data_IF_222030954606
#
_entry.id   IF_222030954606
#
_cell.length_a   1.000
_cell.length_b   1.000
_cell.length_c   1.000
_cell.angle_alpha   90.00
_cell.angle_beta   90.00
_cell.angle_gamma   90.00
#
_symmetry.space_group_name_H-M   'P 1'
#
loop_
_entity.id
_entity.type
_entity.pdbx_description
1 polymer ?
#
# COMPACT_ATOMS: atom_id res chain seq x y z
N UNK A 1 -11.07 -11.74 5.36
CA UNK A 1 -11.15 -10.76 4.33
C UNK A 1 -12.46 -9.61 4.54
N UNK A 2 -12.02 -8.84 5.33
CA UNK A 2 -13.13 -7.48 5.06
C UNK A 2 -13.26 -7.02 3.26
N UNK A 3 -13.95 -7.18 2.27
CA UNK A 3 -13.95 -6.62 1.30
C UNK A 3 -13.56 -5.20 1.21
N UNK A 4 -14.11 -3.92 2.20
CA UNK A 4 -13.28 -3.06 2.25
C UNK A 4 -11.79 -2.23 2.26
N UNK A 5 -11.35 -3.20 3.01
CA UNK A 5 -9.61 -3.68 3.04
C UNK A 5 -9.18 -3.59 1.75
N UNK A 6 -9.58 -4.64 1.00
CA UNK A 6 -8.69 -4.78 -0.20
C UNK A 6 -9.39 -3.37 -1.28
N UNK A 7 -10.72 -3.42 -1.38
CA UNK A 7 -10.80 -2.10 -2.29
C UNK A 7 -9.79 -0.86 -1.91
N UNK A 8 -9.70 -0.53 -0.44
CA UNK A 8 -8.30 0.65 -0.28
C UNK A 8 -7.06 0.68 -0.87
N UNK A 9 -6.55 -1.20 -0.52
CA UNK A 9 -5.49 -1.46 -1.27
C UNK A 9 -5.50 -1.65 -2.86
N UNK A 10 -5.93 -1.76 -3.55
CA UNK A 10 -6.41 -1.62 -4.80
C UNK A 10 -6.50 0.22 -5.50
N UNK A 11 -6.96 0.77 -4.39
CA UNK A 11 -7.17 2.43 -4.60
C UNK A 11 -5.73 2.90 -4.54
N UNK A 12 -5.03 2.53 -3.51
CA UNK A 12 -3.60 3.15 -3.19
C UNK A 12 -2.89 2.36 -4.89
N UNK A 13 -3.09 1.27 -5.28
CA UNK A 13 -2.20 1.11 -6.46
C UNK A 13 -2.62 1.80 -7.52
N UNK A 14 -3.95 1.81 -7.70
CA UNK A 14 -4.27 2.53 -8.97
C UNK A 14 -3.79 4.04 -8.98
N UNK A 15 -3.62 4.50 -7.84
CA UNK A 15 -3.21 6.05 -7.52
C UNK A 15 -1.99 6.28 -7.77
N UNK A 16 -1.03 5.39 -7.52
CA UNK A 16 0.09 5.28 -7.76
C UNK A 16 0.85 4.59 -9.47
N UNK A 17 0.18 4.04 -10.12
CA UNK A 17 -0.41 3.61 -11.14
C UNK A 17 -0.36 4.82 -12.47
N UNK A 18 -1.90 5.54 -11.74
CA UNK A 18 -1.86 6.68 -12.59
C UNK A 18 -1.11 8.04 -12.39
N UNK A 19 -0.38 7.89 -11.32
CA UNK A 19 0.81 9.12 -11.40
C UNK A 19 2.17 8.35 -12.14
N UNK A 20 2.04 7.49 -12.70
CA UNK A 20 2.47 7.14 -13.66
C UNK A 20 4.05 6.12 -12.48
N UNK A 21 3.88 5.84 -12.20
CA UNK A 21 4.37 4.82 -10.88
C UNK A 21 4.12 3.15 -11.06
N UNK A 22 5.15 2.36 -11.51
CA UNK A 22 5.17 1.04 -10.96
C UNK A 22 4.61 0.44 -9.61
N UNK A 23 3.59 -0.34 -9.25
CA UNK A 23 2.76 -0.47 -7.69
C UNK A 23 2.15 -1.81 -7.72
N UNK A 24 2.51 -2.65 -7.01
CA UNK A 24 2.39 -4.10 -6.90
C UNK A 24 2.05 -4.34 -4.93
N UNK A 25 1.22 -5.47 -5.37
CA UNK A 25 0.69 -5.99 -3.56
C UNK A 25 1.95 -6.32 -3.69
N UNK A 26 2.73 -7.25 -2.48
CA UNK A 26 4.05 -7.49 -2.02
C UNK A 26 3.34 -8.38 -0.50
N UNK A 27 4.78 -8.80 0.02
CA UNK A 27 5.14 -9.29 1.01
C UNK A 27 4.23 -10.75 1.47
N UNK A 28 3.69 -10.83 2.61
CA UNK A 28 2.72 -12.33 2.95
C UNK A 28 2.01 -12.53 2.72
N UNK A 29 0.89 -11.33 2.55
CA UNK A 29 -0.34 -10.68 1.84
C UNK A 29 -0.58 -12.03 0.88
N UNK A 30 0.30 -11.63 -0.86
CA UNK A 30 0.22 -12.16 -1.75
C UNK A 30 0.25 -13.89 -1.59
N UNK A 31 1.59 -14.00 -1.09
CA UNK A 31 1.22 -15.98 -0.20
C UNK A 31 0.03 -16.41 0.36
N UNK A 32 -0.24 -15.26 1.07
CA UNK A 32 -1.44 -15.81 1.71
C UNK A 32 -2.77 -15.92 1.11
N UNK A 33 -3.01 -15.21 0.04
CA UNK A 33 -4.01 -14.78 -0.86
C UNK A 33 -3.87 -15.85 -1.84
N UNK A 34 -3.14 -16.18 -2.62
CA UNK A 34 -2.78 -17.40 -2.93
C UNK A 34 -3.08 -18.68 -2.67
N UNK A 35 -2.23 -19.05 -1.67
CA UNK A 35 -3.03 -20.80 -0.40
C UNK A 35 -4.22 -20.16 0.12
N UNK A 36 -5.71 -19.13 -0.26
CA UNK A 36 -6.71 -18.95 0.34
C UNK A 36 -7.00 -18.94 1.72
N UNK A 37 -5.34 -18.49 2.28
CA UNK A 37 -4.93 -17.96 4.17
C UNK A 37 -5.80 -16.60 4.04
N UNK A 38 -6.44 -16.49 4.99
CA UNK A 38 -6.81 -15.07 5.64
C UNK A 38 -5.65 -14.14 5.91
N UNK A 39 -5.46 -13.32 5.70
CA UNK A 39 -4.88 -12.16 6.02
C UNK A 39 -5.39 -10.60 5.30
N UNK A 40 -4.96 -10.13 7.07
CA UNK A 40 -5.25 -8.37 6.81
C UNK A 40 -4.12 -7.92 6.41
N UNK A 41 -3.00 -8.11 6.39
CA UNK A 41 -1.98 -7.23 6.43
C UNK A 41 -1.59 -7.14 4.70
N UNK A 42 -1.36 -5.93 4.48
CA UNK A 42 -1.46 -5.79 2.73
C UNK A 42 -0.51 -4.93 2.65
N UNK A 43 0.77 -4.97 2.25
CA UNK A 43 1.94 -4.76 1.92
C UNK A 43 1.77 -4.28 -0.07
N UNK A 44 2.26 -3.22 -0.34
CA UNK A 44 2.70 -2.70 -1.53
C UNK A 44 3.76 -1.71 -1.92
N UNK A 45 4.43 -2.51 -3.10
CA UNK A 45 5.67 -2.15 -3.52
C UNK A 45 5.48 -1.42 -4.30
N UNK A 46 6.42 -0.54 -4.49
CA UNK A 46 6.25 1.08 -5.61
C UNK A 46 7.62 1.16 -6.13
N UNK A 47 7.71 1.85 -6.95
CA UNK A 47 9.10 3.29 -7.39
C UNK A 47 9.07 4.18 -6.88
N UNK A 48 7.99 4.65 -6.38
CA UNK A 48 7.44 5.97 -5.98
C UNK A 48 8.45 6.22 -4.92
N UNK A 49 9.06 7.21 -5.00
CA UNK A 49 9.94 7.79 -3.55
C UNK A 49 8.65 8.47 -2.85
N UNK A 50 9.82 8.14 -1.28
CA UNK A 50 8.53 8.59 -0.20
C UNK A 50 7.90 10.06 0.14
N UNK A 51 8.56 10.84 -1.01
CA UNK A 51 8.17 11.85 -1.23
C UNK A 51 7.08 12.20 -2.23
N UNK A 52 7.27 11.56 -2.54
CA UNK A 52 6.12 11.03 -4.18
C UNK A 52 4.42 10.35 -3.64
N UNK A 53 4.85 9.58 -2.61
CA UNK A 53 3.68 9.10 -1.86
C UNK A 53 3.52 10.12 -0.77
N UNK A 54 3.90 10.52 -0.39
CA UNK A 54 3.12 11.32 1.14
C UNK A 54 2.79 12.40 0.08
N UNK A 55 3.38 12.87 -1.36
CA UNK A 55 2.55 14.15 -2.40
C UNK A 55 1.15 13.61 -3.01
N UNK A 56 1.01 12.39 -2.72
CA UNK A 56 -0.04 11.44 -3.24
C UNK A 56 -1.33 10.94 -2.65
N UNK A 57 -0.93 10.99 -1.40
CA UNK A 57 -1.96 10.78 -0.31
C UNK A 57 -2.20 11.59 0.53
N UNK A 58 -3.27 11.76 1.14
CA UNK A 58 -3.88 13.22 2.01
C UNK A 58 -3.15 12.91 3.66
N UNK A 59 -3.29 11.22 3.69
CA UNK A 59 -3.08 11.11 5.17
C UNK A 59 -2.00 9.71 4.90
N UNK A 60 -0.94 10.16 5.32
CA UNK A 60 0.20 9.49 5.70
C UNK A 60 1.16 9.92 6.64
N UNK A 61 1.91 8.38 7.14
CA UNK A 61 3.17 8.22 8.65
C UNK A 61 4.30 8.08 7.86
N UNK A 62 5.18 9.26 8.13
CA UNK A 62 6.34 8.51 7.66
C UNK A 62 7.36 8.15 8.59
N UNK A 63 7.11 6.35 9.01
CA UNK A 63 7.62 5.76 9.75
C UNK A 63 8.92 5.43 9.21
N UNK A 64 9.10 5.39 8.26
CA UNK A 64 10.37 4.64 7.50
C UNK A 64 10.73 5.50 6.62
N UNK A 65 10.78 7.06 6.49
CA UNK A 65 11.28 7.72 5.40
C UNK A 65 12.72 6.80 4.93
N UNK A 66 13.42 7.38 6.21
CA UNK A 66 15.12 6.65 5.43
C UNK A 66 15.42 5.22 5.21
N UNK A 67 14.16 4.44 4.84
CA UNK A 67 14.70 3.16 5.00
C UNK A 67 13.50 2.82 3.62
N UNK A 68 13.06 4.10 3.31
CA UNK A 68 11.76 3.79 2.02
C UNK A 68 10.23 3.74 2.60
N UNK A 69 9.84 3.42 3.61
CA UNK A 69 8.73 3.29 3.87
C UNK A 69 7.96 4.08 4.26
N UNK A 70 6.87 4.46 3.89
CA UNK A 70 5.35 5.39 4.41
C UNK A 70 4.10 4.34 4.35
N UNK A 71 3.23 4.71 5.87
CA UNK A 71 1.93 4.36 5.99
C UNK A 71 1.20 5.15 5.14
N UNK A 72 0.40 4.99 3.93
CA UNK A 72 -0.51 5.29 3.91
C UNK A 72 -2.52 4.83 4.47
N UNK A 73 -2.91 5.82 5.07
CA UNK A 73 -3.98 5.96 5.35
C UNK A 73 -5.41 6.13 4.70
N UNK A 74 -5.99 4.94 4.10
CA UNK A 74 -7.01 4.72 3.79
C UNK A 74 -8.64 4.15 4.19
N UNK A 75 -9.73 4.56 4.06
CA UNK A 75 -10.55 4.34 4.88
C UNK A 75 -10.58 3.80 6.56
N UNK A 76 -9.70 4.95 7.07
CA UNK A 76 -8.71 4.88 8.60
C UNK A 76 -8.34 3.21 8.89
N UNK A 77 -7.63 2.96 7.54
CA UNK A 77 -6.64 1.76 7.74
C UNK A 77 -5.22 1.96 6.83
N UNK A 78 -4.06 1.25 8.05
CA UNK A 78 -3.16 1.66 7.55
C UNK A 78 -2.27 0.80 6.44
N UNK A 79 -1.32 0.89 5.08
CA UNK A 79 -0.95 -0.04 4.50
C UNK A 79 0.32 0.70 4.34
N UNK A 80 1.09 -0.36 4.56
CA UNK A 80 2.64 0.02 3.85
C UNK A 80 3.02 0.17 2.46
N UNK A 81 3.58 1.07 2.04
CA UNK A 81 3.76 1.16 0.97
C UNK A 81 5.49 1.96 0.80
N UNK A 82 6.13 1.11 0.01
CA UNK A 82 7.88 0.62 -0.13
C UNK A 82 8.59 0.59 -1.31
#
# INVERSE_FOLDING_TARGET
>A
MHQSHLRAAILIVQTLKAAGHHALFAGGWVRDYLLKHPSDDIDIATEASPDEVIALFPHTVPVGKSFGVVIVIVDDKPFEVS
#
